data_IF_995930502120
#
_entry.id   IF_995930502120
#
_cell.length_a   1.000
_cell.length_b   1.000
_cell.length_c   1.000
_cell.angle_alpha   90.00
_cell.angle_beta   90.00
_cell.angle_gamma   90.00
#
_symmetry.space_group_name_H-M   'P 1'
#
loop_
_entity.id
_entity.type
_entity.pdbx_description
1 polymer ?
#
# COMPACT_ATOMS: atom_id res chain seq x y z
N UNK A 1 -10.59 14.27 7.75
CA UNK A 1 -10.03 15.37 7.84
C UNK A 1 -8.29 15.60 7.13
N UNK A 2 -7.65 16.81 7.32
CA UNK A 2 -6.70 16.43 7.47
C UNK A 2 -5.83 15.28 7.71
N UNK A 3 -4.67 14.65 7.12
CA UNK A 3 -3.92 13.86 7.73
C UNK A 3 -4.63 12.17 7.23
N UNK A 4 -6.13 11.87 6.95
CA UNK A 4 -6.63 11.29 6.24
C UNK A 4 -5.99 10.56 5.56
N UNK A 5 -6.21 8.60 5.59
CA UNK A 5 -5.88 8.00 4.79
C UNK A 5 -6.49 7.56 3.76
N UNK A 6 -6.87 7.39 2.53
CA UNK A 6 -7.20 6.78 1.61
C UNK A 6 -6.55 5.48 0.80
N UNK A 7 -6.58 4.25 1.09
CA UNK A 7 -5.90 3.32 0.38
C UNK A 7 -6.80 1.99 -0.94
N UNK A 8 -5.97 2.26 -1.80
CA UNK A 8 -6.35 1.55 -2.83
C UNK A 8 -5.65 0.45 -2.34
N UNK A 9 -5.93 -1.22 -2.46
CA UNK A 9 -5.75 -1.99 -2.43
C UNK A 9 -5.94 -3.01 -3.52
N UNK A 10 -6.44 -2.11 -4.67
CA UNK A 10 -6.93 -3.49 -5.65
C UNK A 10 -5.67 -3.09 -6.42
N UNK A 11 -5.90 -3.92 -7.84
CA UNK A 11 -4.97 -4.38 -8.77
C UNK A 11 -4.98 -2.66 -9.78
N UNK A 12 -4.63 -1.91 -9.23
CA UNK A 12 -4.69 -0.29 -9.87
C UNK A 12 -3.78 -0.13 -10.85
N UNK A 13 -3.95 0.58 -11.84
CA UNK A 13 -2.59 0.69 -13.20
C UNK A 13 -1.40 1.41 -12.44
N UNK A 14 -0.27 1.73 -11.75
CA UNK A 14 0.47 2.28 -11.37
C UNK A 14 0.17 4.01 -11.21
N UNK A 15 0.01 4.46 -12.83
CA UNK A 15 -0.45 5.68 -13.92
C UNK A 15 -0.94 6.30 -12.45
N UNK A 16 -2.57 5.24 -12.85
CA UNK A 16 -3.41 6.22 -11.88
C UNK A 16 -3.40 5.90 -10.37
N UNK A 17 -2.74 5.51 -9.92
CA UNK A 17 -2.15 5.78 -8.96
C UNK A 17 -1.75 7.05 -8.63
N UNK A 18 -0.40 7.43 -9.46
CA UNK A 18 -0.13 8.63 -9.19
C UNK A 18 -0.88 10.04 -9.48
N UNK A 19 -1.46 9.12 -10.69
CA UNK A 19 -2.78 10.62 -10.49
C UNK A 19 -3.44 10.56 -9.38
N UNK A 20 -4.11 9.97 -8.96
CA UNK A 20 -4.85 9.87 -7.83
C UNK A 20 -4.72 10.28 -6.48
N UNK A 21 -3.10 10.10 -6.37
CA UNK A 21 -2.27 10.70 -5.37
C UNK A 21 -1.98 11.69 -5.30
N UNK A 22 -1.80 12.59 -5.97
CA UNK A 22 -1.65 14.19 -6.60
C UNK A 22 -2.78 14.90 -6.41
N UNK A 23 -4.20 14.20 -6.90
CA UNK A 23 -5.19 14.99 -6.95
C UNK A 23 -5.92 14.81 -5.30
N UNK A 24 -5.87 14.19 -4.01
CA UNK A 24 -5.98 13.65 -3.50
C UNK A 24 -5.14 14.48 -2.64
N UNK A 25 -3.55 14.60 -2.66
CA UNK A 25 -3.04 15.63 -2.09
C UNK A 25 -3.07 17.06 -1.94
N UNK A 26 -3.91 17.14 -3.43
CA UNK A 26 -4.27 18.56 -3.62
C UNK A 26 -5.24 18.75 -2.50
N UNK A 27 -6.14 17.92 -2.16
CA UNK A 27 -7.39 18.27 -1.20
C UNK A 27 -6.96 17.93 0.24
N UNK A 28 -5.82 17.81 0.87
CA UNK A 28 -5.20 17.94 2.18
C UNK A 28 -5.63 16.44 2.47
N UNK A 29 -5.40 15.55 1.80
CA UNK A 29 -5.85 14.26 2.44
C UNK A 29 -4.11 13.12 1.83
N UNK A 30 -3.90 11.86 2.08
CA UNK A 30 -3.32 10.94 2.07
C UNK A 30 -3.09 10.26 0.68
N UNK A 31 -3.30 9.64 0.12
CA UNK A 31 -3.47 8.54 -0.23
C UNK A 31 -2.05 6.96 -1.27
N UNK A 32 -2.69 6.21 -0.40
CA UNK A 32 -1.44 4.67 -0.79
C UNK A 32 -2.22 3.94 -1.42
N UNK A 33 -1.08 3.56 -2.88
CA UNK A 33 -1.77 2.54 -3.65
C UNK A 33 -0.92 1.44 -2.92
N UNK A 34 -1.81 0.40 -3.06
CA UNK A 34 -1.16 -1.05 -1.97
C UNK A 34 -1.25 -2.30 -2.84
N UNK A 35 -0.51 -2.78 -3.28
CA UNK A 35 -0.83 -3.92 -4.22
C UNK A 35 -1.17 -4.70 -2.74
N UNK A 36 -1.75 -6.21 -3.26
CA UNK A 36 -2.16 -7.05 -2.47
C UNK A 36 -1.99 -8.80 -2.95
N UNK A 37 -1.25 -9.38 -2.19
CA UNK A 37 -1.05 -10.79 -2.95
C UNK A 37 -1.21 -12.07 -1.96
N UNK A 38 -1.38 -12.92 -2.68
CA UNK A 38 -1.95 -14.29 -1.28
C UNK A 38 -3.28 -15.32 -1.84
N UNK A 39 -4.31 -14.33 -2.80
CA UNK A 39 -5.48 -14.71 -3.14
C UNK A 39 -6.23 -14.42 -2.10
N UNK A 40 -7.16 -15.37 -1.86
CA UNK A 40 -8.31 -15.41 -0.62
C UNK A 40 -7.81 -16.22 0.44
N UNK A 41 -7.21 -17.13 1.02
CA UNK A 41 -6.54 -17.71 1.85
C UNK A 41 -5.63 -16.98 2.53
N UNK A 42 -4.76 -16.47 1.14
CA UNK A 42 -3.57 -15.46 1.90
C UNK A 42 -3.97 -14.27 2.54
N UNK A 43 -5.02 -13.41 1.93
CA UNK A 43 -5.73 -12.30 2.40
C UNK A 43 -6.50 -12.88 4.15
N UNK A 44 -6.46 -13.64 3.84
CA UNK A 44 -7.72 -13.90 5.25
C UNK A 44 -6.32 -14.53 6.64
N UNK A 45 -5.31 -15.29 6.09
CA UNK A 45 -4.28 -15.92 6.88
C UNK A 45 -2.85 -15.29 7.24
N UNK A 46 -2.73 -14.22 5.80
CA UNK A 46 -1.42 -12.83 6.09
C UNK A 46 -0.87 -13.10 4.36
N UNK A 47 -1.27 -11.94 3.70
CA UNK A 47 -0.66 -11.46 2.20
C UNK A 47 0.78 -10.69 2.23
N UNK A 48 0.79 -10.77 1.30
CA UNK A 48 2.08 -9.95 1.33
C UNK A 48 1.71 -8.21 0.35
N UNK A 49 2.11 -7.46 0.94
CA UNK A 49 1.20 -5.96 0.93
C UNK A 49 2.62 -5.23 0.37
N UNK A 50 2.30 -4.41 -0.66
CA UNK A 50 3.40 -3.64 -0.96
C UNK A 50 2.96 -1.97 -1.29
N UNK A 51 2.50 -1.40 -0.26
CA UNK A 51 2.12 0.16 0.01
C UNK A 51 3.36 0.88 -0.87
N UNK A 52 2.42 1.79 -1.52
CA UNK A 52 3.56 3.15 -1.94
C UNK A 52 2.46 4.26 -1.96
N UNK A 53 3.03 5.54 -1.36
CA UNK A 53 2.65 6.97 -1.06
C UNK A 53 3.59 7.50 -0.07
N UNK A 54 3.26 8.64 0.80
CA UNK A 54 3.94 9.14 1.46
C UNK A 54 3.70 8.84 2.97
N UNK A 55 5.02 9.57 3.09
CA UNK A 55 5.69 8.52 4.29
C UNK A 55 5.14 8.79 5.83
N UNK A 56 3.98 9.90 5.19
CA UNK A 56 3.39 10.15 6.63
C UNK A 56 2.33 8.67 6.87
N UNK A 57 1.90 8.90 5.40
CA UNK A 57 0.50 7.86 5.92
C UNK A 57 1.65 6.48 5.81
N UNK A 58 2.89 6.13 5.67
CA UNK A 58 3.65 5.04 6.25
C UNK A 58 3.74 4.76 8.26
N UNK A 59 4.07 5.61 8.30
CA UNK A 59 3.74 6.09 10.09
C UNK A 59 2.95 5.65 10.67
N UNK A 60 1.82 5.46 9.97
CA UNK A 60 0.38 5.06 10.51
C UNK A 60 0.10 4.17 10.17
N UNK A 61 -0.15 3.65 8.85
CA UNK A 61 -0.36 2.35 8.38
C UNK A 61 0.52 0.92 8.99
N UNK A 62 2.22 1.29 8.65
CA UNK A 62 3.24 0.34 8.60
C UNK A 62 2.71 -0.64 9.77
N UNK A 63 2.79 -0.36 11.11
CA UNK A 63 2.83 -0.96 12.26
C UNK A 63 1.05 -2.06 12.11
N UNK A 64 -0.22 -1.52 11.35
CA UNK A 64 -0.97 -2.29 11.20
C UNK A 64 -0.65 -3.44 9.98
N UNK A 65 -0.09 -2.93 8.76
CA UNK A 65 0.09 -3.64 7.59
C UNK A 65 0.90 -5.04 7.59
N UNK A 66 2.27 -4.76 9.14
CA UNK A 66 2.98 -5.33 9.65
C UNK A 66 2.05 -6.23 10.59
N UNK A 67 1.22 -5.92 11.02
CA UNK A 67 0.83 -6.80 11.94
C UNK A 67 -0.49 -8.48 11.24
N UNK A 68 -0.68 -7.98 10.04
CA UNK A 68 -1.68 -8.60 9.51
C UNK A 68 -0.77 -9.19 8.27
N UNK A 69 0.47 -8.87 7.95
CA UNK A 69 1.29 -9.26 6.32
C UNK A 69 1.53 -10.99 7.00
N UNK A 70 1.88 -11.61 5.59
CA UNK A 70 2.82 -13.24 5.78
C UNK A 70 3.92 -12.95 6.68
N UNK A 71 4.61 -13.81 7.38
CA UNK A 71 6.01 -13.84 7.61
C UNK A 71 6.88 -15.01 7.39
N UNK A 72 7.90 -14.25 6.66
CA UNK A 72 9.09 -15.42 6.06
C UNK A 72 10.40 -14.81 6.92
N UNK A 73 11.25 -16.19 6.78
CA UNK A 73 12.13 -15.99 7.61
C UNK A 73 12.32 -15.10 8.92
N UNK A 74 11.06 -15.18 9.36
CA UNK A 74 10.79 -14.20 11.30
C UNK A 74 10.78 -12.78 10.12
N UNK A 75 10.84 -12.47 9.22
CA UNK A 75 10.74 -10.97 8.58
C UNK A 75 9.25 -10.98 8.11
N UNK A 76 7.90 -10.09 8.52
CA UNK A 76 7.05 -9.48 7.30
C UNK A 76 7.09 -9.26 6.17
N UNK A 77 6.10 -9.72 5.49
CA UNK A 77 5.85 -9.51 3.66
C UNK A 77 5.48 -8.20 3.81
N UNK A 78 5.78 -7.41 3.83
CA UNK A 78 5.69 -5.73 3.75
C UNK A 78 6.65 -4.60 4.48
N UNK A 79 6.91 -3.77 3.44
CA UNK A 79 7.62 -2.87 3.35
C UNK A 79 7.12 -2.15 2.89
N UNK A 80 7.69 -0.03 2.98
CA UNK A 80 6.83 1.05 2.33
C UNK A 80 7.58 0.76 1.18
N UNK A 81 7.20 0.62 0.18
CA UNK A 81 8.16 0.16 -1.58
C UNK A 81 8.25 1.20 -2.30
N UNK A 82 7.66 2.33 -1.99
CA UNK A 82 8.29 3.93 -2.38
C UNK A 82 7.49 5.04 -2.74
N UNK A 83 7.44 6.04 -2.83
CA UNK A 83 6.38 6.86 -3.12
C UNK A 83 5.10 6.83 -4.66
N UNK A 84 3.65 7.59 -4.23
CA UNK A 84 3.34 7.60 -5.70
C UNK A 84 2.56 6.13 -5.77
N UNK A 85 3.40 5.84 -7.25
CA UNK A 85 3.00 4.45 -7.56
C UNK A 85 3.69 3.29 -7.61
N UNK A 86 4.34 3.50 -6.65
CA UNK A 86 5.48 2.19 -6.49
C UNK A 86 4.95 0.93 -6.07
N UNK A 87 4.11 1.07 -4.97
CA UNK A 87 3.46 -0.01 -4.70
C UNK A 87 2.71 -0.77 -5.63
N UNK A 88 2.16 -0.22 -6.38
CA UNK A 88 0.94 -0.81 -7.45
C UNK A 88 1.98 -1.14 -8.40
N UNK A 89 3.02 -0.11 -8.88
CA UNK A 89 4.12 -0.65 -9.72
C UNK A 89 4.55 -2.30 -9.68
N UNK A 90 5.19 -2.17 -8.49
CA UNK A 90 5.57 -3.59 -7.73
C UNK A 90 4.59 -4.87 -8.08
N UNK A 91 3.56 -4.25 -7.76
CA UNK A 91 2.47 -5.65 -7.80
C UNK A 91 2.29 -5.74 -9.41
N UNK A 92 2.50 -4.72 -10.13
CA UNK A 92 2.00 -5.30 -11.66
C UNK A 92 3.18 -6.38 -12.21
N UNK A 93 4.34 -5.98 -11.37
CA UNK A 93 5.40 -6.79 -12.46
C UNK A 93 5.56 -8.00 -11.69
N UNK A 94 4.74 -8.66 -9.92
CA UNK A 94 4.70 -10.02 -9.36
C UNK A 94 3.58 -10.84 -10.17
#
# INVERSE_FOLDING_TARGET
>A
EPGDIIIDGGNSLFTDTIRREKAVSEAGYNFVGMGVSGGEEGALNGPSLMPGGPDEAWVTLGPILTSIAAVAEGEPCVTHVGHDGAGHFVKMVH
#
